data_IF_777700670278
#
_entry.id   IF_777700670278
#
_cell.length_a   1.000
_cell.length_b   1.000
_cell.length_c   1.000
_cell.angle_alpha   90.00
_cell.angle_beta   90.00
_cell.angle_gamma   90.00
#
_symmetry.space_group_name_H-M   'P 1'
#
loop_
_entity.id
_entity.type
_entity.pdbx_description
1 polymer ?
#
# COMPACT_ATOMS: atom_id res chain seq x y z
N UNK A 1 -7.86 -8.70 -17.19
CA UNK A 1 -7.21 -8.49 -18.43
C UNK A 1 -6.40 -7.10 -18.24
N UNK A 2 -5.92 -7.07 -18.22
CA UNK A 2 -4.79 -5.39 -18.87
C UNK A 2 -4.86 -5.08 -19.77
N UNK A 3 -6.01 -3.57 -19.82
CA UNK A 3 -5.52 -3.07 -21.28
C UNK A 3 -4.67 -2.37 -21.50
N UNK A 4 -3.89 -2.33 -21.93
CA UNK A 4 -2.81 -1.38 -22.07
C UNK A 4 -3.37 -0.14 -23.22
N UNK A 5 -3.51 0.94 -22.28
CA UNK A 5 -4.13 2.17 -23.63
C UNK A 5 -3.08 2.73 -24.61
N UNK A 6 -3.12 3.11 -25.37
CA UNK A 6 -2.39 3.93 -26.27
C UNK A 6 -1.03 4.29 -25.78
N UNK A 7 -1.06 4.55 -24.77
CA UNK A 7 0.13 5.65 -24.32
C UNK A 7 1.12 4.41 -23.21
N UNK A 8 1.07 2.95 -23.05
CA UNK A 8 1.72 2.44 -22.44
C UNK A 8 1.38 2.40 -20.93
N UNK A 9 0.27 3.11 -20.70
CA UNK A 9 -0.13 3.23 -19.24
C UNK A 9 -1.43 1.86 -18.71
N UNK A 10 -1.05 1.58 -17.69
CA UNK A 10 -2.32 0.92 -16.87
C UNK A 10 -3.23 2.34 -16.90
N UNK A 11 -5.09 1.16 -16.80
CA UNK A 11 -6.38 1.83 -16.71
C UNK A 11 -5.95 2.28 -15.26
N UNK A 12 -5.75 2.07 -14.32
CA UNK A 12 -5.83 2.36 -12.89
C UNK A 12 -4.39 3.25 -12.97
N UNK A 13 -3.48 3.73 -13.61
CA UNK A 13 -2.89 4.43 -13.68
C UNK A 13 -3.10 5.96 -13.40
N UNK A 14 -2.37 6.67 -12.66
CA UNK A 14 -2.85 7.94 -12.63
C UNK A 14 -2.38 8.58 -13.97
N UNK A 15 -3.39 9.29 -14.61
CA UNK A 15 -3.23 9.55 -16.10
C UNK A 15 -1.99 10.90 -15.92
N UNK A 16 -1.99 11.77 -15.11
CA UNK A 16 -1.37 12.24 -14.50
C UNK A 16 0.36 12.22 -14.01
N UNK A 17 -0.05 11.34 -13.24
CA UNK A 17 1.52 10.71 -12.68
C UNK A 17 2.59 10.53 -13.42
N UNK A 18 3.67 11.74 -12.91
CA UNK A 18 4.57 11.31 -13.93
C UNK A 18 5.37 10.37 -13.17
N UNK A 19 5.40 8.99 -14.18
CA UNK A 19 5.94 7.39 -13.71
C UNK A 19 6.84 8.16 -14.11
N UNK A 20 8.01 7.71 -13.15
CA UNK A 20 9.15 8.42 -12.98
C UNK A 20 9.70 6.96 -13.40
N UNK A 21 10.67 7.13 -14.24
CA UNK A 21 11.84 5.66 -14.20
C UNK A 21 11.39 4.36 -14.51
N UNK A 22 10.52 4.07 -15.15
CA UNK A 22 9.69 2.84 -15.54
C UNK A 22 8.44 2.16 -14.15
N UNK A 23 8.15 2.92 -13.64
CA UNK A 23 7.09 2.64 -12.42
C UNK A 23 5.72 2.90 -12.47
N UNK A 24 4.56 2.28 -12.93
CA UNK A 24 2.88 2.52 -12.57
C UNK A 24 2.92 2.80 -11.28
N UNK A 25 2.00 3.90 -10.82
CA UNK A 25 1.26 4.43 -9.54
C UNK A 25 -0.10 4.66 -9.84
N UNK A 26 -1.31 4.18 -8.98
CA UNK A 26 -2.58 4.64 -8.77
C UNK A 26 -2.35 6.16 -8.20
N UNK A 27 -3.09 6.57 -8.04
CA UNK A 27 -3.83 7.47 -7.13
C UNK A 27 -3.54 7.12 -6.20
N UNK A 28 -3.39 7.86 -4.98
CA UNK A 28 -3.94 7.50 -3.41
C UNK A 28 -4.43 7.19 -2.73
N UNK A 29 -4.48 5.98 -1.86
CA UNK A 29 -6.29 5.53 -1.23
C UNK A 29 -5.49 6.31 -0.07
N UNK A 30 -6.45 7.32 0.73
CA UNK A 30 -6.11 7.57 1.88
C UNK A 30 -7.01 7.18 2.90
N UNK A 31 -6.21 6.87 4.24
CA UNK A 31 -6.97 6.82 5.26
C UNK A 31 -6.16 7.92 6.53
N UNK A 32 -7.22 8.89 6.76
CA UNK A 32 -7.16 10.17 7.27
C UNK A 32 -7.69 9.76 8.70
N UNK A 33 -6.82 9.92 9.96
CA UNK A 33 -7.07 9.97 11.39
C UNK A 33 -6.94 11.40 11.96
N UNK A 34 -7.94 12.70 11.99
CA UNK A 34 -7.25 14.03 12.10
C UNK A 34 -6.47 14.28 13.07
N UNK A 35 -5.08 14.41 13.40
CA UNK A 35 -4.22 14.59 14.11
C UNK A 35 -3.88 12.98 14.79
N UNK A 36 -4.10 11.95 14.50
CA UNK A 36 -3.95 10.97 15.02
C UNK A 36 -2.81 10.03 14.17
N UNK A 37 -3.65 9.69 12.98
CA UNK A 37 -2.89 8.34 12.28
C UNK A 37 -3.42 9.17 11.00
N UNK A 38 -1.96 8.51 9.57
CA UNK A 38 -2.69 8.73 8.36
C UNK A 38 -2.12 7.58 7.92
N UNK A 39 -2.62 6.67 6.94
CA UNK A 39 -2.47 5.77 5.98
C UNK A 39 -2.66 6.19 4.41
N UNK A 40 -1.46 5.99 4.14
CA UNK A 40 -1.34 6.35 2.56
C UNK A 40 -1.44 4.87 1.85
N UNK A 41 -2.51 3.83 0.73
CA UNK A 41 -2.25 3.22 -0.10
C UNK A 41 -1.62 3.40 -1.41
N UNK A 42 -1.07 2.87 -1.88
CA UNK A 42 -0.58 2.80 -3.82
C UNK A 42 -0.27 1.43 -4.19
N UNK A 43 -1.29 1.22 -5.03
CA UNK A 43 -0.92 0.29 -6.11
C UNK A 43 -0.06 0.53 -7.10
N UNK A 44 1.26 -0.06 -6.98
CA UNK A 44 2.29 0.11 -8.00
C UNK A 44 2.97 -1.35 -8.87
N UNK A 45 3.30 -0.83 -10.35
CA UNK A 45 4.12 -1.94 -10.95
C UNK A 45 5.65 -1.14 -10.95
N UNK A 46 6.31 -2.32 -10.69
CA UNK A 46 7.53 -1.90 -11.33
C UNK A 46 8.12 -2.13 -12.90
N UNK A 47 8.85 -1.86 -13.21
CA UNK A 47 9.71 -1.32 -14.35
C UNK A 47 9.46 -3.22 -15.37
N UNK A 48 9.51 -4.06 -13.94
CA UNK A 48 9.72 -5.70 -14.39
C UNK A 48 8.34 -5.88 -14.66
N UNK A 49 7.35 -5.55 -14.54
CA UNK A 49 5.91 -6.00 -14.72
C UNK A 49 5.34 -6.44 -13.34
N UNK A 50 5.92 -6.50 -12.13
CA UNK A 50 5.44 -6.90 -10.96
C UNK A 50 4.48 -6.19 -10.46
N UNK A 51 3.36 -6.02 -9.90
CA UNK A 51 2.45 -5.50 -9.21
C UNK A 51 2.54 -5.47 -7.71
N UNK A 52 2.59 -4.54 -7.20
CA UNK A 52 2.43 -4.48 -5.31
C UNK A 52 1.77 -3.54 -4.84
N UNK A 53 1.52 -3.59 -3.51
CA UNK A 53 0.46 -2.58 -2.80
C UNK A 53 1.85 -1.69 -1.97
N UNK A 54 2.13 -0.49 -2.33
CA UNK A 54 3.18 0.21 -1.02
C UNK A 54 1.93 0.71 0.10
N UNK A 55 2.44 0.85 1.63
CA UNK A 55 2.07 1.24 2.12
C UNK A 55 2.68 2.06 2.74
N UNK A 56 2.00 3.60 3.13
CA UNK A 56 3.12 4.50 4.02
C UNK A 56 2.17 4.64 5.16
N UNK A 57 2.47 4.72 6.77
CA UNK A 57 1.43 4.74 7.86
C UNK A 57 2.53 5.81 8.85
N UNK A 58 1.72 6.55 8.93
CA UNK A 58 2.10 7.52 10.12
C UNK A 58 0.53 7.21 11.27
N UNK A 59 1.59 7.40 12.54
CA UNK A 59 1.02 7.37 14.04
C UNK A 59 1.60 8.14 14.48
N UNK A 60 0.93 9.25 15.20
CA UNK A 60 0.98 9.64 16.58
C UNK A 60 0.93 9.13 17.67
N UNK A 61 2.45 8.98 18.36
CA UNK A 61 2.73 8.07 19.60
C UNK A 61 2.40 8.84 20.87
N UNK A 62 1.99 8.50 22.02
CA UNK A 62 1.65 8.96 23.30
C UNK A 62 2.99 9.62 23.61
N UNK A 63 3.05 10.84 24.42
CA UNK A 63 3.90 11.38 24.79
C UNK A 63 5.34 10.50 26.03
N UNK A 64 4.17 9.86 27.11
CA UNK A 64 5.32 8.42 27.76
C UNK A 64 5.79 7.55 26.91
N UNK A 65 6.92 7.22 27.09
CA UNK A 65 7.59 6.06 26.35
C UNK A 65 6.71 4.67 26.62
N UNK A 66 7.06 4.31 27.84
CA UNK A 66 6.17 3.33 28.29
C UNK A 66 5.09 3.06 27.23
N UNK A 67 4.04 4.16 27.12
CA UNK A 67 2.66 4.02 26.06
C UNK A 67 3.04 3.79 24.92
N UNK A 68 3.78 4.43 24.36
CA UNK A 68 4.32 4.87 22.46
C UNK A 68 4.80 3.18 22.69
N UNK A 69 6.07 2.66 23.45
CA UNK A 69 6.46 0.96 23.05
C UNK A 69 5.22 0.09 22.90
N UNK A 70 3.96 -0.07 23.92
CA UNK A 70 2.92 -0.48 23.93
C UNK A 70 2.14 -0.47 22.24
N UNK A 71 1.75 1.16 22.33
CA UNK A 71 1.12 1.24 21.08
C UNK A 71 1.94 0.55 20.06
N UNK A 72 3.71 0.77 19.93
CA UNK A 72 4.23 0.54 18.77
C UNK A 72 4.28 -1.23 18.65
N UNK A 73 4.41 -1.77 19.56
CA UNK A 73 3.94 -3.41 19.82
C UNK A 73 2.63 -4.06 19.16
N UNK A 74 1.74 -3.22 19.42
CA UNK A 74 0.28 -3.27 18.92
C UNK A 74 -0.11 -3.40 17.52
N UNK A 75 0.97 -2.01 17.34
CA UNK A 75 0.80 -1.45 15.48
C UNK A 75 1.29 -2.56 14.78
N UNK A 76 2.71 -3.15 15.01
CA UNK A 76 3.39 -4.37 14.84
C UNK A 76 2.58 -6.00 14.62
N UNK A 77 1.91 -5.87 15.67
CA UNK A 77 0.83 -6.97 15.42
C UNK A 77 0.09 -7.36 14.39
N UNK A 78 -0.57 -6.06 14.23
CA UNK A 78 -1.38 -5.63 13.37
C UNK A 78 -1.52 -5.70 11.76
N UNK A 79 -0.12 -5.03 12.14
CA UNK A 79 0.83 -4.83 10.56
C UNK A 79 1.21 -6.49 10.03
N UNK A 80 1.36 -6.69 10.92
CA UNK A 80 2.00 -8.35 10.60
C UNK A 80 0.65 -9.21 10.13
N UNK A 81 -0.51 -9.20 10.80
CA UNK A 81 -1.54 -9.86 10.49
C UNK A 81 -2.31 -9.37 9.39
N UNK A 82 -2.36 -7.86 8.62
CA UNK A 82 -2.75 -6.89 7.77
C UNK A 82 -1.98 -7.75 6.52
N UNK A 83 -0.41 -7.54 7.10
CA UNK A 83 0.12 -8.43 5.60
C UNK A 83 0.07 -9.58 5.40
N UNK A 84 0.28 -10.26 5.83
CA UNK A 84 0.01 -11.98 6.28
C UNK A 84 -1.49 -12.13 4.81
N UNK A 85 -2.41 -11.43 5.94
CA UNK A 85 -3.79 -11.48 5.15
C UNK A 85 -3.77 -11.39 3.44
N UNK A 86 -3.23 -10.13 3.49
CA UNK A 86 -2.82 -9.58 1.85
C UNK A 86 -2.15 -10.88 1.15
N UNK A 87 -1.18 -11.29 1.26
CA UNK A 87 0.10 -12.34 0.96
C UNK A 87 -1.10 -13.26 0.90
N UNK A 88 -1.69 -14.41 2.22
CA UNK A 88 -2.72 -15.28 1.65
C UNK A 88 -3.74 -15.14 0.12
N UNK A 89 -4.29 -14.04 0.20
CA UNK A 89 -5.69 -13.92 -0.08
C UNK A 89 -5.02 -13.47 -1.64
N UNK A 90 -3.52 -13.16 -2.11
CA UNK A 90 -2.79 -13.11 -3.48
C UNK A 90 -2.28 -14.53 -3.96
N UNK A 91 -2.33 -15.87 -3.13
CA UNK A 91 -2.30 -17.02 -3.41
C UNK A 91 -2.86 -17.96 -4.57
N UNK A 92 -2.59 -18.05 -5.31
CA UNK A 92 -3.90 -18.59 -6.79
C UNK A 92 -5.07 -19.62 -5.87
N UNK A 93 -6.07 -19.39 -5.89
CA UNK A 93 -6.68 -21.10 -5.70
C UNK A 93 -6.16 -21.97 -6.33
N UNK A 94 -6.39 -22.86 -5.66
CA UNK A 94 -5.79 -24.34 -6.41
C UNK A 94 -6.47 -24.59 -7.75
N UNK A 95 -6.72 -24.64 -9.04
CA UNK A 95 -7.10 -25.16 -9.91
C UNK A 95 -7.73 -26.51 -9.71
N UNK A 96 -8.98 -27.17 -9.69
CA UNK A 96 -9.76 -28.63 -9.39
C UNK A 96 -10.22 -28.37 -10.38
#
# INVERSE_FOLDING_TARGET
MNRRSAAGHTDWCGRDHRCNLGEHRSPEIVVDVPGRARAVLVRVRTAAGRDHAEIRLRVALAPAEVAARRQLVGLLGDLRHAVTRAAIAARPRPRW
#
